data_IF_344188840980
#
_entry.id   IF_344188840980
#
_cell.length_a   1.000
_cell.length_b   1.000
_cell.length_c   1.000
_cell.angle_alpha   90.00
_cell.angle_beta   90.00
_cell.angle_gamma   90.00
#
_symmetry.space_group_name_H-M   'P 1'
#
loop_
_entity.id
_entity.type
_entity.pdbx_description
1 polymer ?
#
# COMPACT_ATOMS: atom_id res chain seq x y z
N UNK A 1 12.60 12.93 -6.10
CA UNK A 1 14.52 12.76 -5.81
C UNK A 1 14.75 11.41 -5.70
N UNK A 2 16.31 11.05 -5.95
CA UNK A 2 16.28 9.77 -5.65
C UNK A 2 16.33 8.71 -4.61
N UNK A 3 15.99 7.53 -4.08
CA UNK A 3 15.73 7.18 -3.05
C UNK A 3 17.47 6.92 -2.55
N UNK A 4 17.64 7.36 -0.86
CA UNK A 4 18.85 7.28 -0.67
C UNK A 4 19.61 6.06 -0.60
N UNK A 5 20.60 5.74 -0.89
CA UNK A 5 21.49 4.64 -1.50
C UNK A 5 21.44 3.41 -0.03
N UNK A 6 21.22 3.59 1.12
CA UNK A 6 21.23 2.75 1.84
C UNK A 6 20.17 2.03 1.55
N UNK A 7 18.74 2.44 1.01
CA UNK A 7 17.75 2.01 0.87
C UNK A 7 17.38 1.10 -0.51
N UNK A 8 18.01 1.98 -1.53
CA UNK A 8 18.41 1.57 -2.77
C UNK A 8 18.82 -0.39 -3.24
N UNK A 9 19.94 -0.12 -2.42
CA UNK A 9 20.96 -1.16 -1.92
C UNK A 9 20.59 -2.19 -1.04
N UNK A 10 19.40 -2.05 -0.27
CA UNK A 10 19.24 -3.17 0.53
C UNK A 10 19.17 -4.80 0.06
N UNK A 11 19.53 -5.38 1.19
CA UNK A 11 19.15 -6.92 0.24
C UNK A 11 17.52 -7.69 0.76
N UNK A 12 16.94 -8.33 0.16
CA UNK A 12 16.06 -8.78 0.97
C UNK A 12 15.63 -9.21 1.80
N UNK A 13 16.49 -9.37 2.76
CA UNK A 13 16.76 -9.84 4.09
C UNK A 13 16.45 -8.70 4.80
N UNK A 14 16.88 -7.47 4.75
CA UNK A 14 16.89 -6.24 5.67
C UNK A 14 15.84 -5.56 5.19
N UNK A 15 15.23 -5.53 4.12
CA UNK A 15 13.93 -5.03 3.68
C UNK A 15 12.60 -5.39 4.09
N UNK A 16 12.81 -6.81 4.18
CA UNK A 16 11.87 -7.78 4.77
C UNK A 16 11.71 -7.06 6.39
N UNK A 17 12.77 -7.35 7.07
CA UNK A 17 13.07 -6.83 8.36
C UNK A 17 12.01 -5.52 8.74
N UNK A 18 12.02 -4.94 7.78
CA UNK A 18 11.43 -3.63 7.89
C UNK A 18 10.27 -3.44 8.78
N UNK A 19 9.44 -3.42 9.54
CA UNK A 19 7.90 -3.43 9.83
C UNK A 19 7.77 -2.12 10.06
N UNK A 20 6.10 -1.89 9.68
CA UNK A 20 5.44 -0.77 9.92
C UNK A 20 5.07 -1.03 11.31
N UNK A 21 4.80 -0.08 12.11
CA UNK A 21 4.26 0.03 13.51
C UNK A 21 2.58 -0.22 13.51
N UNK A 22 2.17 -1.29 13.88
CA UNK A 22 0.90 -1.59 14.48
C UNK A 22 -0.02 -0.92 14.55
N UNK A 23 0.85 0.13 16.29
CA UNK A 23 -0.31 1.37 16.49
C UNK A 23 -0.29 2.72 15.45
N UNK A 24 0.66 2.59 14.34
CA UNK A 24 0.15 4.05 13.50
C UNK A 24 -0.33 3.32 12.43
N UNK A 25 -0.85 2.26 12.15
CA UNK A 25 -1.44 1.64 11.04
C UNK A 25 -3.29 2.80 10.91
N UNK A 26 -3.44 2.80 9.83
CA UNK A 26 -4.41 3.38 9.25
C UNK A 26 -5.86 3.33 10.25
N UNK A 27 -6.62 3.67 10.47
CA UNK A 27 -7.56 3.66 10.92
C UNK A 27 -7.74 3.34 12.65
N UNK A 28 -6.70 3.09 13.19
CA UNK A 28 -6.12 2.31 14.29
C UNK A 28 -6.92 2.87 15.49
N UNK A 29 -7.28 4.62 15.37
CA UNK A 29 -7.97 4.98 15.89
C UNK A 29 -9.54 5.05 16.85
N UNK A 30 -9.83 4.40 15.90
CA UNK A 30 -11.66 3.77 15.58
C UNK A 30 -11.92 2.54 16.45
N UNK A 31 -12.23 2.91 17.69
CA UNK A 31 -13.22 1.59 18.20
C UNK A 31 -14.02 1.12 17.31
N UNK A 32 -13.79 -0.09 17.52
CA UNK A 32 -14.93 -1.60 16.65
C UNK A 32 -14.24 -1.60 15.30
N UNK A 33 -13.44 -0.97 15.01
CA UNK A 33 -12.78 -1.39 13.41
C UNK A 33 -12.45 -2.63 13.38
N UNK A 34 -13.12 -3.15 12.35
CA UNK A 34 -12.53 -4.47 11.36
C UNK A 34 -11.12 -4.72 11.10
N UNK A 35 -10.96 -3.26 10.35
CA UNK A 35 -9.53 -3.33 9.35
C UNK A 35 -8.65 -2.24 10.05
N UNK A 36 -7.47 -2.88 9.53
CA UNK A 36 -6.47 -2.01 9.59
C UNK A 36 -5.38 -1.88 8.05
N UNK A 37 -5.22 -0.82 7.85
CA UNK A 37 -4.43 -0.47 6.92
C UNK A 37 -2.63 -0.07 6.91
N UNK A 38 -1.65 -0.59 6.53
CA UNK A 38 -0.41 -0.20 7.13
C UNK A 38 0.39 -0.27 5.78
N UNK A 39 1.47 -0.11 5.44
CA UNK A 39 2.11 1.21 4.26
C UNK A 39 3.50 0.41 4.33
N UNK A 40 3.70 0.30 3.11
CA UNK A 40 5.43 -0.60 2.31
C UNK A 40 6.12 0.94 2.75
N UNK A 41 7.35 0.27 3.23
CA UNK A 41 8.57 1.22 2.87
C UNK A 41 9.08 1.21 1.47
N UNK A 42 9.77 2.11 0.98
CA UNK A 42 10.19 2.06 0.24
C UNK A 42 12.09 1.76 0.05
N UNK A 43 12.39 1.08 -0.88
CA UNK A 43 13.73 0.56 -0.75
C UNK A 43 13.73 -0.63 -1.67
N UNK A 44 15.38 -1.11 -1.86
CA UNK A 44 15.57 -2.33 -2.54
C UNK A 44 15.04 -2.01 -4.39
N UNK A 45 13.96 -2.53 -4.99
CA UNK A 45 13.55 -2.72 -6.15
C UNK A 45 12.08 -1.81 -6.22
N UNK A 46 11.64 -1.30 -5.29
CA UNK A 46 10.53 -0.42 -4.87
C UNK A 46 11.07 0.98 -4.61
N UNK A 47 11.36 1.57 -6.10
CA UNK A 47 11.94 3.15 -5.93
C UNK A 47 10.97 4.08 -6.49
N UNK A 48 10.22 3.72 -6.89
CA UNK A 48 8.77 4.77 -7.27
C UNK A 48 7.82 5.19 -5.99
N UNK A 49 7.97 6.20 -5.52
CA UNK A 49 7.25 7.01 -4.68
C UNK A 49 5.64 6.62 -4.83
N UNK A 50 5.04 5.85 -4.05
CA UNK A 50 3.62 5.94 -3.86
C UNK A 50 3.16 6.83 -2.93
N UNK A 51 1.95 7.63 -3.20
CA UNK A 51 1.70 8.89 -2.09
C UNK A 51 0.33 8.35 -1.48
N UNK A 52 0.29 8.22 -0.19
CA UNK A 52 -1.18 8.09 0.67
C UNK A 52 -1.70 9.11 1.23
N UNK A 53 -2.89 8.68 0.88
CA UNK A 53 -3.98 9.98 1.63
C UNK A 53 -5.17 9.49 2.30
N UNK A 54 -5.94 10.04 3.68
CA UNK A 54 -7.02 9.85 4.22
C UNK A 54 -7.85 10.98 3.62
N UNK A 55 -9.26 10.24 3.09
CA UNK A 55 -10.57 10.76 2.35
C UNK A 55 -11.30 10.81 3.39
N UNK A 56 -12.04 12.01 3.60
CA UNK A 56 -12.81 12.22 4.58
C UNK A 56 -13.94 12.54 3.77
N UNK A 57 -15.46 11.58 3.72
CA UNK A 57 -16.44 11.36 2.62
C UNK A 57 -17.31 12.47 2.85
N UNK A 58 -17.41 13.35 4.16
CA UNK A 58 -18.36 14.37 4.51
C UNK A 58 -17.70 15.67 4.13
N UNK A 59 -16.90 15.87 3.88
CA UNK A 59 -16.11 16.86 3.17
C UNK A 59 -15.60 16.93 1.77
N UNK A 60 -15.10 15.81 1.26
CA UNK A 60 -14.34 15.18 0.22
C UNK A 60 -13.17 15.99 0.47
N UNK A 61 -12.47 16.08 1.32
CA UNK A 61 -11.15 16.98 1.16
C UNK A 61 -10.12 15.31 1.66
N UNK A 62 -9.24 15.73 0.93
CA UNK A 62 -8.04 14.85 0.92
C UNK A 62 -6.41 15.03 1.80
N UNK A 63 -6.45 14.82 2.50
CA UNK A 63 -4.73 14.46 3.23
C UNK A 63 -3.97 13.82 3.79
N UNK A 64 -2.43 14.39 3.03
CA UNK A 64 -1.54 13.30 2.73
C UNK A 64 -0.99 12.72 4.01
N UNK A 65 -0.72 11.75 4.09
CA UNK A 65 -0.31 10.93 4.84
C UNK A 65 1.36 11.02 4.63
N UNK A 66 1.90 11.54 5.32
CA UNK A 66 3.62 11.85 5.14
C UNK A 66 4.38 10.51 5.96
N UNK A 67 5.58 10.37 5.08
CA UNK A 67 6.22 9.69 5.32
C UNK A 67 6.74 9.87 6.90
N UNK A 68 7.30 9.55 7.50
CA UNK A 68 7.86 9.49 8.77
C UNK A 68 8.72 7.85 9.26
N UNK A 69 10.33 7.83 9.53
CA UNK A 69 10.89 7.33 10.15
C UNK A 69 9.77 6.15 11.43
N UNK A 70 9.56 7.49 11.76
CA UNK A 70 8.67 6.40 13.54
C UNK A 70 7.65 5.62 13.14
N UNK A 71 7.03 5.30 11.81
CA UNK A 71 5.90 4.62 11.10
C UNK A 71 6.66 3.31 11.31
N UNK A 72 7.95 3.34 11.27
CA UNK A 72 8.48 2.08 10.84
C UNK A 72 9.38 1.40 12.05
N UNK A 73 9.68 -0.07 12.50
CA UNK A 73 11.19 -0.55 12.97
C UNK A 73 11.41 -1.00 12.43
N UNK A 74 12.89 -1.09 12.11
CA UNK A 74 13.80 -1.08 11.13
C UNK A 74 14.41 -2.25 11.86
N UNK A 75 14.62 -2.82 12.82
CA UNK A 75 15.60 -3.69 13.31
C UNK A 75 16.79 -3.91 13.11
N UNK A 76 17.82 -5.18 12.81
CA UNK A 76 18.96 -4.99 12.61
C UNK A 76 19.09 -4.75 11.09
N UNK A 77 18.56 -3.68 10.35
CA UNK A 77 18.41 -3.76 8.93
C UNK A 77 19.97 -3.14 8.44
N UNK A 78 20.66 -2.68 9.12
CA UNK A 78 21.58 -1.61 9.14
C UNK A 78 21.51 0.08 8.87
N UNK A 79 19.85 0.42 8.28
CA UNK A 79 19.79 1.60 7.95
C UNK A 79 19.47 3.03 9.40
N UNK A 80 20.31 3.83 9.13
CA UNK A 80 20.08 4.63 9.65
C UNK A 80 19.37 5.80 9.79
N UNK A 81 18.22 5.56 10.85
CA UNK A 81 16.98 6.11 10.77
C UNK A 81 16.95 7.79 10.90
N UNK A 82 18.48 8.49 11.55
CA UNK A 82 18.67 9.73 11.07
C UNK A 82 18.77 10.32 9.94
N UNK A 83 18.81 9.79 8.73
CA UNK A 83 19.52 10.05 7.48
C UNK A 83 17.95 10.10 6.40
N UNK A 84 17.14 9.45 7.52
CA UNK A 84 14.86 9.52 7.16
C UNK A 84 14.35 10.56 7.32
N UNK A 85 14.71 11.39 8.34
CA UNK A 85 14.19 12.52 9.86
C UNK A 85 14.44 13.63 8.13
N UNK A 86 12.92 14.67 8.54
CA UNK A 86 12.52 15.32 7.38
C UNK A 86 12.25 15.11 6.14
N UNK A 87 12.56 13.76 5.64
CA UNK A 87 11.96 12.87 4.51
C UNK A 87 11.14 12.83 4.11
N UNK A 88 9.91 13.97 4.79
CA UNK A 88 7.98 13.70 4.82
C UNK A 88 7.60 13.10 3.43
N UNK A 89 8.62 13.31 2.40
CA UNK A 89 8.63 13.27 1.02
C UNK A 89 8.59 12.10 0.35
N UNK A 90 9.80 11.36 1.16
CA UNK A 90 9.88 9.96 0.27
C UNK A 90 9.20 8.72 0.31
N UNK A 91 7.34 8.99 0.84
CA UNK A 91 6.36 8.47 0.20
C UNK A 91 6.89 7.02 1.16
N UNK A 92 5.78 6.34 0.42
CA UNK A 92 5.28 4.50 0.27
C UNK A 92 5.68 4.22 -1.01
N UNK A 93 5.98 2.32 -0.83
CA UNK A 93 6.12 1.75 -1.86
C UNK A 93 4.75 1.40 -1.83
N UNK A 94 3.52 1.12 -1.50
CA UNK A 94 2.46 0.39 -1.62
C UNK A 94 1.66 0.39 0.13
N UNK A 95 0.70 -0.47 -0.01
CA UNK A 95 -0.19 -0.59 1.11
C UNK A 95 -0.64 -2.28 1.35
N UNK A 96 -1.15 -2.83 2.46
CA UNK A 96 -1.45 -3.60 2.96
C UNK A 96 -2.69 -3.58 3.92
N UNK A 97 -3.83 -4.82 3.90
CA UNK A 97 -4.66 -4.20 4.76
C UNK A 97 -5.08 -5.83 5.16
N UNK A 98 -5.17 -5.62 6.96
CA UNK A 98 -5.13 -6.78 8.21
C UNK A 98 -6.40 -5.82 8.50
N UNK A 99 -7.30 -8.09 9.04
CA UNK A 99 -8.14 -7.75 9.84
C UNK A 99 -7.82 -7.41 10.70
N UNK A 100 -8.81 -6.46 12.04
CA UNK A 100 -8.43 -6.03 13.36
C UNK A 100 -10.01 -6.71 14.02
N UNK A 101 -9.34 -7.01 15.55
CA UNK A 101 -8.23 -6.67 16.44
C UNK A 101 -7.11 -7.67 16.01
N UNK A 102 -7.30 -8.49 15.49
CA UNK A 102 -6.70 -9.53 15.38
C UNK A 102 -5.61 -8.87 13.94
N UNK A 103 -4.61 -8.14 14.13
CA UNK A 103 -3.60 -8.17 13.20
C UNK A 103 -2.82 -9.31 12.98
N UNK A 104 -4.15 -10.10 12.29
CA UNK A 104 -3.63 -11.59 11.96
C UNK A 104 -2.63 -12.08 11.24
N UNK A 105 -1.87 -12.15 11.94
CA UNK A 105 -0.40 -12.92 11.00
C UNK A 105 -0.20 -12.12 9.52
N UNK A 106 -0.82 -12.04 8.26
CA UNK A 106 -1.21 -11.81 6.97
C UNK A 106 -1.83 -10.58 6.51
N UNK A 107 -1.94 -10.01 5.68
CA UNK A 107 -2.17 -8.96 5.10
C UNK A 107 -3.67 -9.90 4.12
N UNK A 108 -4.85 -9.66 4.08
CA UNK A 108 -5.85 -9.59 3.32
C UNK A 108 -5.90 -9.32 1.88
N UNK A 109 -5.44 -8.12 1.68
CA UNK A 109 -4.98 -6.69 0.56
C UNK A 109 -4.13 -7.07 0.69
N UNK A 110 -3.12 -6.86 -0.49
CA UNK A 110 -1.75 -5.49 -0.68
C UNK A 110 -2.20 -5.33 -2.44
N UNK A 111 -1.73 -3.88 -2.27
CA UNK A 111 -0.59 -3.29 -3.66
C UNK A 111 0.06 -2.86 -3.19
N UNK A 112 1.45 -3.32 -4.18
CA UNK A 112 2.87 -3.17 -3.78
C UNK A 112 3.47 -3.26 -5.75
N UNK A 113 3.95 -2.58 -6.01
CA UNK A 113 4.85 -2.87 -7.44
C UNK A 113 4.52 -2.31 -8.23
N UNK A 114 4.58 -1.44 -9.36
CA UNK A 114 3.74 -0.93 -10.27
C UNK A 114 2.46 -1.18 -10.11
N UNK A 115 1.58 -1.46 -10.46
CA UNK A 115 0.02 -1.35 -10.07
C UNK A 115 -0.55 -3.09 -10.37
N UNK A 116 0.26 -3.84 -9.60
CA UNK A 116 0.15 -5.07 -8.64
C UNK A 116 -0.77 -4.99 -7.80
N UNK A 117 -1.79 -5.63 -7.74
CA UNK A 117 -2.62 -5.51 -6.57
C UNK A 117 -3.40 -7.45 -6.15
N UNK A 118 -3.36 -7.96 -5.15
CA UNK A 118 -3.71 -9.18 -4.99
C UNK A 118 -4.73 -9.41 -3.67
N UNK A 119 -5.35 -9.99 -3.44
CA UNK A 119 -6.59 -10.07 -2.29
C UNK A 119 -6.32 -11.97 -1.68
N UNK A 120 -6.39 -12.40 -0.47
CA UNK A 120 -5.93 -13.93 0.03
C UNK A 120 -7.47 -13.90 1.15
N UNK A 121 -7.94 -14.83 0.97
CA UNK A 121 -9.27 -15.48 1.85
C UNK A 121 -8.29 -16.22 3.45
N UNK A 122 -9.76 -16.34 3.87
CA UNK A 122 -9.13 -16.98 5.18
C UNK A 122 -8.67 -18.67 5.40
N UNK A 123 -8.38 -19.13 4.30
CA UNK A 123 -7.80 -20.20 3.90
C UNK A 123 -5.94 -20.05 3.68
N UNK A 124 -5.93 -18.67 3.76
CA UNK A 124 -5.00 -17.97 3.07
C UNK A 124 -3.75 -18.47 1.85
N UNK A 125 -4.86 -18.96 0.93
CA UNK A 125 -4.44 -19.17 -0.40
C UNK A 125 -4.15 -17.89 -0.88
N UNK A 126 -2.35 -17.84 -1.13
CA UNK A 126 -2.54 -16.54 -2.40
C UNK A 126 -2.88 -17.32 -3.75
N UNK A 127 -4.16 -16.59 -4.11
CA UNK A 127 -4.91 -16.37 -5.33
C UNK A 127 -3.56 -15.77 -6.59
N UNK A 128 -4.50 -15.52 -7.38
CA UNK A 128 -3.70 -14.88 -9.24
C UNK A 128 -3.72 -13.65 -8.18
N UNK A 129 -2.94 -12.98 -8.55
CA UNK A 129 -2.33 -11.40 -8.65
C UNK A 129 -2.87 -10.57 -10.08
N UNK A 130 -3.42 -9.52 -9.79
CA UNK A 130 -3.92 -8.58 -10.86
C UNK A 130 -3.01 -7.34 -11.36
N UNK A 131 -3.01 -6.98 -11.69
CA UNK A 131 -2.94 -5.84 -12.55
C UNK A 131 -3.49 -4.79 -12.87
N UNK A 132 -3.26 -3.28 -12.74
CA UNK A 132 -4.07 -2.43 -13.31
C UNK A 132 -4.41 -2.35 -14.90
N UNK A 133 -3.73 -2.14 -15.33
CA UNK A 133 -3.50 -2.30 -16.71
C UNK A 133 -1.90 -2.95 -17.25
N UNK A 134 -2.72 -3.72 -18.34
CA UNK A 134 -1.06 -4.10 -19.13
C UNK A 134 -1.45 -3.37 -20.36
N UNK A 135 0.04 -2.93 -20.72
CA UNK A 135 0.40 -2.02 -22.05
C UNK A 135 1.55 -2.79 -23.02
N UNK A 136 1.45 -3.49 -24.06
CA UNK A 136 2.62 -4.05 -24.88
C UNK A 136 2.78 -4.88 -24.59
N UNK A 137 1.75 -5.70 -24.14
CA UNK A 137 1.98 -7.16 -23.49
C UNK A 137 1.78 -8.46 -24.29
N UNK A 138 3.25 -9.17 -24.44
CA UNK A 138 3.76 -9.99 -25.65
C UNK A 138 3.91 -9.37 -27.17
N UNK A 139 4.20 -7.83 -27.47
CA UNK A 139 4.52 -7.66 -28.44
C UNK A 139 5.85 -7.33 -29.01
N UNK A 140 6.27 -6.57 -30.16
CA UNK A 140 7.68 -6.40 -30.81
C UNK A 140 8.23 -5.21 -30.24
N UNK A 141 7.37 -4.82 -29.10
CA UNK A 141 7.54 -3.39 -28.21
C UNK A 141 7.95 -3.81 -26.92
N UNK A 142 8.89 -3.61 -26.09
CA UNK A 142 8.80 -3.22 -24.66
C UNK A 142 7.86 -3.51 -23.96
N UNK A 143 7.05 -4.21 -23.29
CA UNK A 143 5.73 -3.92 -22.25
C UNK A 143 6.50 -2.91 -21.14
N UNK A 144 5.24 -1.99 -21.21
CA UNK A 144 5.27 -0.84 -19.91
C UNK A 144 4.30 -1.49 -18.88
N UNK A 145 4.59 -1.13 -17.84
CA UNK A 145 4.39 -1.10 -16.76
C UNK A 145 4.00 -0.37 -16.02
N UNK A 146 2.64 0.70 -16.21
CA UNK A 146 2.14 1.51 -15.17
C UNK A 146 2.04 1.56 -14.18
N UNK A 147 2.33 2.98 -13.13
CA UNK A 147 2.85 2.73 -11.99
C UNK A 147 1.28 3.21 -11.16
N UNK A 148 0.54 2.92 -10.29
CA UNK A 148 0.15 3.05 -9.21
C UNK A 148 0.70 4.13 -8.35
N UNK A 149 0.29 5.65 -8.62
CA UNK A 149 1.41 6.67 -8.40
C UNK A 149 0.67 7.44 -6.95
N UNK A 150 -0.79 7.24 -6.20
CA UNK A 150 -1.07 8.01 -5.31
C UNK A 150 -2.24 6.78 -4.99
N UNK A 151 -3.15 6.91 -3.64
CA UNK A 151 -3.80 6.46 -3.07
C UNK A 151 -4.54 6.89 -2.50
N UNK A 152 -6.19 7.05 -2.13
CA UNK A 152 -6.67 7.81 -1.28
C UNK A 152 -7.66 6.35 -0.37
N UNK A 153 -7.85 6.70 0.83
CA UNK A 153 -8.49 5.49 1.36
C UNK A 153 -10.03 6.73 2.26
N UNK A 154 -10.78 5.90 1.71
CA UNK A 154 -12.07 6.27 2.56
C UNK A 154 -11.71 6.26 4.51
N UNK A 155 -12.27 6.85 5.09
CA UNK A 155 -12.52 7.14 6.00
C UNK A 155 -13.56 5.38 6.50
N UNK A 156 -13.19 4.22 7.25
CA UNK A 156 -13.69 3.07 7.66
C UNK A 156 -14.82 3.59 9.03
N UNK A 157 -16.17 3.14 9.13
CA UNK A 157 -17.09 3.20 10.19
C UNK A 157 -16.56 1.66 11.22
N UNK A 158 -17.22 2.24 12.65
CA UNK A 158 -16.95 0.90 13.15
C UNK A 158 -18.01 -0.10 12.70
N UNK A 159 -17.12 -1.46 12.93
CA UNK A 159 -18.06 -2.66 11.98
C UNK A 159 -17.80 -3.13 11.04
N UNK A 160 -17.55 -1.51 9.77
CA UNK A 160 -17.33 -1.78 8.47
C UNK A 160 -16.18 -3.19 7.93
N UNK A 161 -16.66 -3.93 7.55
CA UNK A 161 -15.68 -4.96 6.34
C UNK A 161 -15.61 -4.66 5.05
N UNK A 162 -16.11 -3.71 4.52
CA UNK A 162 -15.58 -3.37 3.48
C UNK A 162 -15.30 -1.44 3.62
N UNK A 163 -14.19 -1.37 2.24
CA UNK A 163 -13.29 -0.29 2.44
C UNK A 163 -13.02 0.39 0.93
N UNK A 164 -13.52 1.27 0.76
CA UNK A 164 -13.19 2.21 -0.21
C UNK A 164 -11.80 3.06 -0.47
N UNK A 165 -11.25 2.79 -2.13
CA UNK A 165 -10.01 2.84 -2.29
C UNK A 165 -9.62 3.31 -3.33
N UNK A 166 -9.43 4.51 -3.80
CA UNK A 166 -9.54 5.48 -5.09
C UNK A 166 -8.12 5.56 -5.76
N UNK A 167 -7.36 5.07 -6.74
CA UNK A 167 -5.94 5.05 -7.19
C UNK A 167 -5.83 6.16 -8.58
N UNK A 168 -4.62 6.50 -8.34
CA UNK A 168 -4.52 7.16 -10.07
C UNK A 168 -3.32 6.29 -10.27
N UNK A 169 -3.46 5.82 -11.57
CA UNK A 169 -2.19 4.78 -12.29
C UNK A 169 -2.02 6.25 -13.15
N UNK A 170 -0.27 5.77 -13.65
CA UNK A 170 0.04 7.28 -13.97
C UNK A 170 1.58 6.40 -14.62
N UNK A 171 1.05 6.16 -16.13
CA UNK A 171 2.75 5.63 -17.16
C UNK A 171 3.13 6.54 -18.34
N UNK A 172 3.85 6.24 -18.93
CA UNK A 172 4.66 7.36 -20.32
C UNK A 172 3.35 7.52 -21.67
N UNK A 173 2.36 6.33 -21.37
CA UNK A 173 1.25 6.24 -22.77
C UNK A 173 -0.10 6.36 -21.68
N UNK A 174 0.03 6.26 -20.62
CA UNK A 174 -1.43 6.08 -20.54
C UNK A 174 -1.20 6.69 -18.57
N UNK A 175 -2.84 6.97 -18.34
CA UNK A 175 -3.17 7.42 -16.95
C UNK A 175 -4.58 6.79 -16.86
N UNK A 176 -4.32 6.49 -15.68
CA UNK A 176 -6.02 5.89 -15.30
C UNK A 176 -6.54 6.64 -13.64
N UNK A 177 -7.66 6.48 -13.62
CA UNK A 177 -8.21 6.97 -12.53
C UNK A 177 -8.98 5.65 -12.34
N UNK A 178 -9.21 4.84 -11.04
CA UNK A 178 -9.58 3.40 -10.54
C UNK A 178 -10.25 3.82 -9.07
N UNK A 179 -11.64 2.76 -8.83
CA UNK A 179 -11.84 2.69 -7.85
C UNK A 179 -12.09 1.40 -7.05
N UNK A 180 -11.48 1.19 -5.77
CA UNK A 180 -11.21 -0.29 -5.57
C UNK A 180 -13.05 -0.10 -4.57
N UNK A 181 -13.77 -1.03 -4.50
CA UNK A 181 -14.20 -1.38 -3.51
C UNK A 181 -14.18 -2.98 -3.14
N UNK A 182 -13.71 -2.67 -1.50
CA UNK A 182 -13.13 -3.94 -0.93
C UNK A 182 -14.16 -4.76 -0.02
N UNK A 183 -14.35 -5.80 -0.12
CA UNK A 183 -15.45 -6.27 0.59
C UNK A 183 -14.56 -7.68 1.51
N UNK A 184 -14.67 -7.63 2.40
CA UNK A 184 -13.55 -8.34 3.65
C UNK A 184 -14.37 -9.37 4.13
N UNK A 185 -15.21 -10.44 3.73
CA UNK A 185 -15.77 -11.12 4.03
C UNK A 185 -15.31 -12.17 4.60
N UNK A 186 -16.29 -13.26 5.73
CA UNK A 186 -15.54 -14.49 6.60
C UNK A 186 -14.94 -15.36 6.21
N UNK A 187 -15.22 -15.79 4.59
CA UNK A 187 -14.12 -16.45 4.09
C UNK A 187 -13.97 -16.07 2.53
N UNK A 188 -14.33 -15.18 2.25
CA UNK A 188 -13.66 -14.31 0.77
C UNK A 188 -12.93 -13.38 0.74
N UNK A 189 -12.87 -12.47 -0.25
CA UNK A 189 -12.48 -11.15 -0.51
C UNK A 189 -12.86 -10.56 -1.62
N UNK A 190 -13.62 -10.24 -1.78
CA UNK A 190 -14.22 -9.60 -3.84
C UNK A 190 -13.68 -7.98 -3.55
N UNK A 191 -13.29 -7.82 -5.14
CA UNK A 191 -12.89 -6.35 -5.36
C UNK A 191 -13.93 -5.94 -6.37
N UNK A 192 -14.16 -4.95 -6.20
CA UNK A 192 -15.04 -4.47 -7.11
C UNK A 192 -14.33 -3.29 -7.54
N UNK A 193 -13.91 -3.45 -9.23
CA UNK A 193 -12.85 -2.20 -9.72
C UNK A 193 -13.34 -2.00 -10.99
N UNK A 194 -13.48 -0.30 -10.96
CA UNK A 194 -13.82 0.73 -11.48
C UNK A 194 -13.15 1.56 -12.31
#
# INVERSE_FOLDING_TARGET
RPLPETLATMTPQAYNAIRYDEKQSLWNNIEGRQLDAQFFHMGMGFRRRVRMFSLDQSTSQAREIHFRPELFSYGDTGVDTKQLEGQSDLGFAGFRVFKAPELARRDIVSFLGASYFRAVDDTYQYGLSARGLAVDTFTDTPEEFPDFTSFWFETVKPGDTTFTVYALLDSPSITGAYKFVIHCEKSQVIMDVE
#
